data_IF_767342587564
#
_entry.id   IF_767342587564
#
_cell.length_a   1.000
_cell.length_b   1.000
_cell.length_c   1.000
_cell.angle_alpha   90.00
_cell.angle_beta   90.00
_cell.angle_gamma   90.00
#
_symmetry.space_group_name_H-M   'P 1'
#
loop_
_entity.id
_entity.type
_entity.pdbx_description
1 polymer ?
#
# COMPACT_ATOMS: atom_id res chain seq x y z
N UNK A 1 -8.51 -12.71 -8.87
CA UNK A 1 -8.63 -11.64 -7.77
C UNK A 1 -7.60 -10.61 -8.19
N UNK A 2 -7.72 -9.42 -8.65
CA UNK A 2 -7.52 -8.42 -9.10
C UNK A 2 -6.09 -7.71 -8.56
N UNK A 3 -5.05 -7.36 -9.29
CA UNK A 3 -4.37 -6.53 -8.93
C UNK A 3 -4.46 -5.04 -8.39
N UNK A 4 -4.17 -4.29 -7.07
CA UNK A 4 -4.16 -3.12 -7.11
C UNK A 4 -2.96 -2.02 -6.96
N UNK A 5 -2.78 -0.84 -7.38
CA UNK A 5 -1.94 -0.34 -7.04
C UNK A 5 -2.40 1.42 -6.41
N UNK A 6 -2.17 1.42 -5.20
CA UNK A 6 -2.23 2.56 -4.77
C UNK A 6 -1.46 3.51 -4.97
N UNK A 7 -1.45 4.74 -5.48
CA UNK A 7 -0.89 5.69 -5.52
C UNK A 7 -0.89 6.85 -4.66
N UNK A 8 0.17 7.16 -3.57
CA UNK A 8 -0.37 7.80 -2.39
C UNK A 8 -0.49 6.85 -1.13
N UNK A 9 0.19 6.81 -0.59
CA UNK A 9 -0.62 6.43 1.19
C UNK A 9 -0.77 6.40 2.43
N UNK A 10 -0.97 8.23 2.20
CA UNK A 10 -1.00 9.07 3.36
C UNK A 10 -2.30 8.67 4.51
N UNK A 11 -2.93 9.54 5.30
CA UNK A 11 -3.66 8.98 5.91
C UNK A 11 -5.45 8.45 5.44
N UNK A 12 -4.96 9.11 4.23
CA UNK A 12 -6.82 8.02 3.95
C UNK A 12 -6.34 6.87 3.18
N UNK A 13 -5.13 6.99 2.22
CA UNK A 13 -4.63 5.72 1.57
C UNK A 13 -4.79 4.58 2.43
N UNK A 14 -3.72 4.82 3.76
CA UNK A 14 -3.66 3.96 4.63
C UNK A 14 -4.73 3.36 5.56
N UNK A 15 -5.89 4.09 5.46
CA UNK A 15 -6.92 3.28 5.68
C UNK A 15 -8.05 2.70 4.71
N UNK A 16 -7.60 3.15 3.33
CA UNK A 16 -8.23 2.28 2.68
C UNK A 16 -7.52 0.55 2.61
N UNK A 17 -6.32 0.69 2.31
CA UNK A 17 -5.43 -0.39 2.44
C UNK A 17 -5.89 -1.51 3.98
N UNK A 18 -6.18 -0.35 5.12
CA UNK A 18 -6.13 -1.52 6.20
C UNK A 18 -7.54 -2.10 5.86
N UNK A 19 -8.87 -1.62 5.18
CA UNK A 19 -9.80 -2.49 4.94
C UNK A 19 -10.00 -3.20 4.39
N UNK A 20 -9.00 -3.34 3.06
CA UNK A 20 -8.67 -3.98 1.69
C UNK A 20 -8.14 -5.33 2.07
N UNK A 21 -7.31 -5.18 3.03
CA UNK A 21 -6.65 -6.44 3.86
C UNK A 21 -7.56 -7.09 4.29
N UNK A 22 -8.48 -6.51 5.21
CA UNK A 22 -9.46 -7.40 6.15
C UNK A 22 -10.08 -8.22 5.44
N UNK A 23 -10.63 -8.18 4.19
CA UNK A 23 -11.11 -8.92 3.08
C UNK A 23 -11.09 -8.00 1.91
N UNK A 24 -11.26 -8.27 0.48
CA UNK A 24 -10.60 -9.48 -0.37
C UNK A 24 -9.26 -9.75 -0.35
N UNK A 25 -8.79 -8.69 -0.32
CA UNK A 25 -7.26 -8.87 -0.72
C UNK A 25 -6.32 -8.89 -0.05
N UNK A 26 -5.27 -9.71 -0.63
CA UNK A 26 -4.11 -10.05 0.13
C UNK A 26 -2.82 -9.49 -0.12
N UNK A 27 -2.32 -9.47 1.04
CA UNK A 27 -0.66 -8.35 0.89
C UNK A 27 -0.40 -8.42 -0.73
N UNK A 28 0.39 -9.59 -1.12
CA UNK A 28 0.36 -9.67 -2.29
C UNK A 28 -0.28 -9.41 -3.66
N UNK A 29 -1.28 -9.05 -3.65
CA UNK A 29 -2.05 -8.58 -4.64
C UNK A 29 -1.99 -7.15 -4.68
N UNK A 30 -1.45 -5.96 -3.61
CA UNK A 30 -1.31 -4.77 -3.44
C UNK A 30 -0.21 -4.24 -3.39
N UNK A 31 0.13 -3.20 -4.10
CA UNK A 31 1.67 -2.36 -4.60
C UNK A 31 1.27 -0.64 -4.49
N UNK A 32 1.66 -0.05 -3.36
CA UNK A 32 1.83 0.93 -3.05
C UNK A 32 2.99 1.95 -3.74
N UNK A 33 2.76 2.95 -4.56
CA UNK A 33 3.55 4.12 -4.79
C UNK A 33 3.67 4.69 -3.71
N UNK A 34 4.58 5.35 -3.06
CA UNK A 34 4.83 6.39 -2.05
C UNK A 34 6.33 7.12 -2.16
N UNK A 35 6.51 7.92 -3.05
CA UNK A 35 7.82 9.25 -3.19
C UNK A 35 8.43 9.68 -1.64
N UNK A 36 7.73 9.36 -0.63
CA UNK A 36 8.35 10.11 0.39
C UNK A 36 8.45 8.33 1.44
N UNK A 37 9.81 8.82 1.87
CA UNK A 37 10.65 6.90 2.00
C UNK A 37 9.69 6.85 3.55
N UNK A 38 9.87 7.74 4.31
CA UNK A 38 9.16 7.47 5.72
C UNK A 38 7.96 6.88 5.98
N UNK A 39 7.21 7.34 4.77
CA UNK A 39 5.78 6.80 4.63
C UNK A 39 5.97 5.62 4.34
N UNK A 40 6.74 5.37 2.72
CA UNK A 40 6.69 4.27 2.26
C UNK A 40 7.35 2.57 3.40
N UNK A 41 8.20 3.39 4.16
CA UNK A 41 8.74 2.37 5.10
C UNK A 41 7.61 2.09 6.40
N UNK A 42 6.86 3.28 6.54
CA UNK A 42 5.92 2.81 7.65
C UNK A 42 4.56 1.90 7.09
N UNK A 43 4.44 2.22 6.03
CA UNK A 43 3.21 1.37 5.58
C UNK A 43 3.77 -0.34 4.99
N UNK A 44 5.02 -0.13 4.74
CA UNK A 44 5.47 -1.77 4.39
C UNK A 44 5.89 -2.30 5.63
N UNK A 45 6.12 -1.30 6.79
CA UNK A 45 6.55 -1.94 7.77
C UNK A 45 4.95 -2.71 9.11
N UNK A 46 4.00 -1.75 8.30
CA UNK A 46 2.79 -1.70 9.32
C UNK A 46 1.68 -3.37 8.50
N UNK A 47 1.48 -2.87 7.09
CA UNK A 47 0.52 -3.43 6.22
C UNK A 47 1.45 -4.85 5.66
N UNK A 48 3.00 -5.01 5.62
CA UNK A 48 3.51 -5.91 5.14
C UNK A 48 3.72 -6.31 3.56
N UNK A 49 2.84 -4.71 2.51
CA UNK A 49 2.74 -4.65 1.65
C UNK A 49 4.36 -4.07 0.77
N UNK A 50 3.63 -4.56 -0.68
CA UNK A 50 5.23 -4.03 -1.21
C UNK A 50 5.12 -2.44 -1.84
N UNK A 51 6.37 -1.73 -1.23
CA UNK A 51 6.30 -0.43 -1.58
C UNK A 51 7.26 0.01 -2.57
N UNK A 52 7.05 1.10 -3.41
CA UNK A 52 8.51 1.52 -4.17
C UNK A 52 8.01 3.11 -4.53
N UNK A 53 8.88 3.49 -4.87
CA UNK A 53 8.41 5.34 -5.23
C UNK A 53 8.01 5.70 -6.63
N UNK A 54 7.98 4.69 -6.89
CA UNK A 54 7.73 5.28 -8.38
C UNK A 54 7.19 4.19 -9.39
N UNK A 55 6.21 4.58 -10.53
CA UNK A 55 5.54 3.54 -11.29
C UNK A 55 6.46 2.78 -12.65
N UNK A 56 7.68 3.07 -12.38
CA UNK A 56 8.71 2.73 -13.68
C UNK A 56 9.69 1.74 -13.66
#
# INVERSE_FOLDING_TARGET
>A
MAKLLLAGCGKMGSAMLAGWLENPYQKSDIVVIEPNGEIAQNIASRFGVATVARPD
#
